data_IF_684471200903
#
_entry.id   IF_684471200903
#
_cell.length_a   1.000
_cell.length_b   1.000
_cell.length_c   1.000
_cell.angle_alpha   90.00
_cell.angle_beta   90.00
_cell.angle_gamma   90.00
#
_symmetry.space_group_name_H-M   'P 1'
#
loop_
_entity.id
_entity.type
_entity.pdbx_description
1 polymer ?
#
# COMPACT_ATOMS: atom_id res chain seq x y z
N UNK A 1 -14.35 -12.66 27.00
CA UNK A 1 -13.22 -12.17 26.93
C UNK A 1 -13.00 -11.34 25.46
N UNK A 2 -12.81 -9.80 25.87
CA UNK A 2 -12.54 -9.03 24.73
C UNK A 2 -11.08 -9.67 23.45
N UNK A 3 -11.49 -9.79 22.36
CA UNK A 3 -9.98 -9.94 21.42
C UNK A 3 -9.57 -8.48 21.24
N UNK A 4 -8.45 -7.76 21.69
CA UNK A 4 -8.54 -6.30 21.18
C UNK A 4 -7.62 -6.77 19.70
N UNK A 5 -8.22 -6.25 18.90
CA UNK A 5 -7.88 -6.42 17.50
C UNK A 5 -7.17 -5.03 16.75
N UNK A 6 -6.17 -5.58 16.65
CA UNK A 6 -5.31 -4.17 15.60
C UNK A 6 -5.24 -3.92 14.38
N UNK A 7 -6.07 -4.31 14.07
CA UNK A 7 -6.39 -4.34 12.40
C UNK A 7 -7.99 -3.71 12.40
N UNK A 8 -7.98 -3.07 11.32
CA UNK A 8 -9.41 -2.48 10.91
C UNK A 8 -9.90 -2.57 9.66
N UNK A 9 -11.26 -2.76 9.36
CA UNK A 9 -11.78 -3.20 7.51
C UNK A 9 -11.56 -1.66 6.77
N UNK A 10 -11.93 -2.00 6.03
CA UNK A 10 -11.94 -0.87 4.38
C UNK A 10 -12.71 -1.45 3.67
N UNK A 11 -13.20 -0.53 3.42
CA UNK A 11 -15.04 -0.34 2.17
C UNK A 11 -14.78 0.62 1.72
N UNK A 12 -14.50 1.00 0.64
CA UNK A 12 -14.30 2.07 -0.12
C UNK A 12 -14.20 2.19 -1.41
N UNK A 13 -13.95 3.19 -2.44
CA UNK A 13 -13.11 3.66 -3.57
C UNK A 13 -11.76 3.91 -2.83
N UNK A 14 -10.69 3.51 -4.09
CA UNK A 14 -9.67 3.66 -4.38
C UNK A 14 -9.02 3.94 -5.01
N UNK A 15 -7.74 4.51 -5.38
CA UNK A 15 -7.45 4.82 -6.80
C UNK A 15 -6.05 4.73 -7.24
N UNK A 16 -5.70 4.31 -8.17
CA UNK A 16 -4.58 4.16 -9.02
C UNK A 16 -3.95 4.30 -10.26
N UNK A 17 -3.14 5.16 -10.75
CA UNK A 17 -2.91 5.61 -11.99
C UNK A 17 -2.27 4.16 -12.54
N UNK A 18 -2.63 4.44 -13.98
CA UNK A 18 -2.18 3.28 -14.91
C UNK A 18 -2.18 3.93 -16.33
N UNK A 19 -1.15 3.18 -17.16
CA UNK A 19 -0.68 3.23 -18.86
C UNK A 19 -2.13 2.68 -19.15
N UNK A 20 -3.35 2.82 -20.15
CA UNK A 20 -4.76 2.75 -20.25
C UNK A 20 -3.84 1.09 -21.30
N UNK A 21 -2.88 1.11 -21.66
CA UNK A 21 -2.43 0.15 -22.77
C UNK A 21 -2.12 -0.87 -21.81
N UNK A 22 -2.53 -1.01 -20.28
CA UNK A 22 -2.16 -2.13 -19.38
C UNK A 22 -2.99 -1.77 -18.27
N UNK A 23 -4.31 -0.82 -18.86
CA UNK A 23 -5.30 -1.40 -17.97
C UNK A 23 -5.98 -2.15 -17.47
N UNK A 24 -6.07 -4.03 -18.10
CA UNK A 24 -5.96 -5.10 -17.69
C UNK A 24 -5.15 -5.80 -16.45
N UNK A 25 -4.35 -5.20 -15.90
CA UNK A 25 -3.29 -5.18 -15.56
C UNK A 25 -3.34 -4.67 -14.34
N UNK A 26 -4.30 -3.77 -14.38
CA UNK A 26 -4.26 -2.88 -13.04
C UNK A 26 -4.42 -3.60 -11.60
N UNK A 27 -4.85 -4.42 -11.35
CA UNK A 27 -5.17 -5.24 -10.45
C UNK A 27 -4.19 -6.37 -9.85
N UNK A 28 -2.94 -6.56 -11.24
CA UNK A 28 -2.21 -7.46 -11.06
C UNK A 28 -1.13 -7.51 -9.87
N UNK A 29 -0.80 -6.29 -9.23
CA UNK A 29 -0.38 -5.98 -8.80
C UNK A 29 1.09 -5.15 -8.72
N UNK A 30 1.93 -5.24 -8.19
CA UNK A 30 3.52 -4.62 -8.48
C UNK A 30 4.68 -5.45 -8.44
N UNK A 31 5.03 -5.85 -9.24
CA UNK A 31 6.12 -6.36 -9.29
C UNK A 31 7.44 -6.33 -9.44
N UNK A 32 7.60 -4.63 -9.03
CA UNK A 32 8.86 -4.40 -8.82
C UNK A 32 8.95 -3.69 -7.35
N UNK A 33 10.33 -3.44 -6.91
CA UNK A 33 10.38 -2.98 -5.76
C UNK A 33 9.67 -1.97 -5.55
N UNK A 34 9.16 -1.45 -4.17
CA UNK A 34 8.55 -0.89 -3.82
C UNK A 34 8.74 -0.41 -2.18
N UNK A 35 8.36 0.88 -1.50
CA UNK A 35 8.92 0.66 -0.14
C UNK A 35 8.11 -0.67 0.94
N UNK A 36 6.75 -1.34 0.23
CA UNK A 36 7.21 -2.66 0.80
C UNK A 36 7.04 -3.56 0.35
N UNK A 37 7.25 -3.54 -0.69
CA UNK A 37 7.82 -4.80 -1.40
C UNK A 37 9.10 -5.40 -2.20
N UNK A 38 9.35 -6.19 -1.94
CA UNK A 38 10.78 -6.90 -3.00
C UNK A 38 9.97 -6.90 -4.54
N UNK A 39 11.27 -7.05 -5.10
CA UNK A 39 10.89 -7.31 -6.54
C UNK A 39 9.75 -9.23 -6.73
N UNK A 40 9.26 -9.10 -7.55
CA UNK A 40 8.43 -10.40 -7.58
C UNK A 40 7.92 -10.48 -6.42
N UNK A 41 7.44 -9.34 -5.56
CA UNK A 41 6.40 -9.84 -4.25
C UNK A 41 5.42 -8.95 -4.72
N UNK A 42 4.11 -9.73 -5.63
CA UNK A 42 2.93 -8.76 -5.74
C UNK A 42 2.47 -8.07 -4.79
N UNK A 43 2.20 -6.52 -5.08
CA UNK A 43 1.81 -5.64 -4.05
C UNK A 43 0.79 -5.00 -4.37
N UNK A 44 -0.57 -4.50 -4.05
CA UNK A 44 -1.69 -3.46 -4.55
C UNK A 44 -1.59 -2.33 -3.81
N UNK A 45 -0.78 -0.95 -4.42
CA UNK A 45 -0.57 -0.03 -3.83
C UNK A 45 -1.53 1.34 -4.63
N UNK A 46 -2.59 1.28 -3.97
CA UNK A 46 -3.95 2.66 -3.87
C UNK A 46 -3.56 3.67 -3.24
N UNK A 47 -4.28 5.08 -3.89
CA UNK A 47 -4.32 5.82 -2.85
C UNK A 47 -5.90 6.06 -2.31
N UNK A 48 -6.02 7.18 -1.50
CA UNK A 48 -7.46 7.18 -0.83
C UNK A 48 -8.08 8.52 -1.38
N UNK A 49 -7.71 9.07 -2.59
CA UNK A 49 -8.07 10.43 -3.35
C UNK A 49 -7.71 10.08 -4.83
N UNK A 50 -8.06 10.63 -5.72
CA UNK A 50 -7.44 11.13 -7.02
C UNK A 50 -5.75 11.92 -6.93
N UNK A 51 -6.24 13.10 -5.95
CA UNK A 51 -5.04 13.94 -5.23
C UNK A 51 -3.88 12.96 -4.83
N UNK A 52 -3.84 11.81 -4.38
CA UNK A 52 -3.05 11.04 -3.20
C UNK A 52 -2.23 10.85 -4.60
N UNK A 53 -2.83 10.11 -5.56
CA UNK A 53 -2.41 9.53 -6.90
C UNK A 53 -1.15 10.50 -7.68
N UNK A 54 -2.32 11.87 -8.31
CA UNK A 54 -1.28 12.68 -8.44
C UNK A 54 0.07 12.79 -7.42
N UNK A 55 -0.27 13.08 -6.44
CA UNK A 55 0.99 13.57 -5.53
C UNK A 55 2.33 12.48 -5.68
N UNK A 56 1.77 11.29 -5.95
CA UNK A 56 2.67 9.86 -5.72
C UNK A 56 3.39 10.23 -7.21
N UNK A 57 2.39 10.06 -8.30
CA UNK A 57 3.06 10.16 -9.66
C UNK A 57 4.03 11.66 -10.33
N UNK A 58 3.84 12.95 -8.99
CA UNK A 58 4.89 13.57 -9.55
C UNK A 58 6.39 13.13 -9.01
N UNK A 59 6.55 12.27 -8.40
CA UNK A 59 7.94 11.67 -7.67
C UNK A 59 8.45 11.07 -8.82
N UNK A 60 7.62 10.61 -10.15
CA UNK A 60 8.11 9.64 -10.84
C UNK A 60 7.94 10.56 -12.61
N UNK A 61 7.69 11.46 -12.55
CA UNK A 61 7.13 11.77 -13.96
C UNK A 61 8.03 11.88 -15.09
N UNK A 62 9.20 11.41 -14.84
CA UNK A 62 10.50 11.49 -15.58
C UNK A 62 10.59 10.20 -16.14
N UNK A 63 9.99 9.51 -15.62
CA UNK A 63 10.07 8.03 -15.59
C UNK A 63 9.40 7.79 -16.15
N UNK A 64 7.66 7.86 -16.43
CA UNK A 64 6.63 7.46 -16.88
C UNK A 64 6.23 8.35 -18.07
N UNK A 65 5.35 7.19 -19.30
CA UNK A 65 4.34 7.57 -20.34
C UNK A 65 4.26 9.18 -19.91
N UNK A 66 4.11 10.09 -20.76
CA UNK A 66 3.07 10.77 -21.05
C UNK A 66 1.49 10.65 -20.68
N UNK A 67 0.86 9.87 -20.79
CA UNK A 67 -0.54 8.94 -20.74
C UNK A 67 -1.00 8.16 -19.59
N UNK A 68 -1.48 8.59 -18.75
CA UNK A 68 -1.83 7.79 -17.93
C UNK A 68 -3.35 8.23 -18.14
N UNK A 69 -4.45 7.16 -17.29
CA UNK A 69 -5.15 7.45 -16.54
C UNK A 69 -5.57 7.05 -15.00
N UNK A 70 -6.71 7.66 -13.95
CA UNK A 70 -6.52 7.03 -12.80
C UNK A 70 -8.17 6.11 -12.89
N UNK A 71 -8.04 4.57 -12.53
CA UNK A 71 -8.56 3.86 -12.21
C UNK A 71 -9.50 4.07 -11.06
N UNK A 72 -10.84 4.01 -10.28
CA UNK A 72 -11.16 3.55 -9.23
C UNK A 72 -11.28 2.04 -8.87
N UNK A 73 -10.75 1.68 -8.00
CA UNK A 73 -10.77 0.31 -7.42
C UNK A 73 -11.88 0.87 -6.33
N UNK A 74 -12.70 -0.31 -6.12
CA UNK A 74 -13.60 -0.90 -5.09
C UNK A 74 -13.02 -1.71 -4.51
N UNK A 75 -12.65 -1.44 -3.15
CA UNK A 75 -11.87 -2.51 -2.39
C UNK A 75 -12.45 -2.55 -0.79
N UNK A 76 -13.04 -4.10 -0.66
CA UNK A 76 -13.57 -4.69 0.70
C UNK A 76 -12.23 -5.24 1.35
N UNK A 77 -11.74 -4.92 2.27
CA UNK A 77 -10.88 -5.84 3.19
C UNK A 77 -10.67 -5.67 4.46
N UNK A 78 -10.63 -6.60 5.23
CA UNK A 78 -10.27 -7.58 6.67
C UNK A 78 -8.71 -7.22 6.55
N UNK A 79 -8.53 -7.08 8.11
CA UNK A 79 -7.35 -7.22 9.08
C UNK A 79 -6.47 -6.08 8.03
N UNK A 80 -6.72 -4.97 8.03
CA UNK A 80 -6.12 -4.10 7.37
C UNK A 80 -5.02 -3.26 8.63
N UNK A 81 -3.75 -3.46 8.90
CA UNK A 81 -3.30 -2.50 9.76
C UNK A 81 -2.77 -1.05 9.87
N UNK A 82 -3.67 -0.18 10.79
CA UNK A 82 -3.33 1.24 10.47
C UNK A 82 -2.51 1.92 11.12
N UNK A 83 -1.13 2.24 10.25
CA UNK A 83 -0.19 2.87 10.90
C UNK A 83 -0.04 4.36 11.34
N UNK A 84 -1.12 4.88 11.28
CA UNK A 84 -1.70 5.92 11.74
C UNK A 84 -2.29 6.24 12.89
N UNK A 85 -2.47 4.66 13.63
CA UNK A 85 -3.20 4.50 15.05
C UNK A 85 -1.94 3.96 15.99
N UNK A 86 -1.47 4.82 16.76
CA UNK A 86 -0.59 4.84 17.78
C UNK A 86 -0.66 3.17 18.83
N UNK A 87 -1.62 3.22 19.10
CA UNK A 87 -2.38 2.27 19.83
C UNK A 87 -1.83 0.88 19.02
N UNK A 88 -2.76 0.67 18.11
CA UNK A 88 -1.86 -0.43 17.07
C UNK A 88 -0.05 -0.44 16.98
N UNK A 89 0.12 0.55 16.81
CA UNK A 89 1.68 0.28 16.19
C UNK A 89 2.55 -0.16 17.94
N UNK A 90 1.83 0.53 18.96
CA UNK A 90 2.50 0.24 20.49
C UNK A 90 2.30 -1.43 20.59
N UNK A 91 1.06 -1.42 20.29
CA UNK A 91 0.59 -3.62 20.89
C UNK A 91 1.57 -4.27 19.44
N UNK A 92 1.70 -3.55 18.21
CA UNK A 92 2.25 -4.37 17.21
C UNK A 92 4.16 -4.55 17.50
N UNK A 93 4.67 -3.60 18.19
CA UNK A 93 5.47 -3.35 18.79
C UNK A 93 6.25 -3.16 17.41
N UNK A 94 5.56 -2.36 16.20
CA UNK A 94 6.26 -1.24 15.24
C UNK A 94 6.75 0.10 15.36
N UNK A 95 7.69 0.50 14.79
CA UNK A 95 7.98 2.03 14.93
C UNK A 95 7.85 2.39 13.45
N UNK A 96 7.14 3.80 13.86
CA UNK A 96 6.81 4.46 12.86
C UNK A 96 7.69 4.58 11.51
N UNK A 97 9.06 5.08 12.44
CA UNK A 97 10.25 5.58 11.61
C UNK A 97 10.85 4.91 10.93
N UNK A 98 10.33 3.64 11.15
CA UNK A 98 10.70 2.48 9.73
C UNK A 98 10.31 1.92 8.72
N UNK A 99 8.77 2.43 9.02
CA UNK A 99 7.66 2.37 7.39
C UNK A 99 8.52 3.50 6.97
N UNK A 100 8.67 4.82 7.54
CA UNK A 100 8.78 6.14 6.83
C UNK A 100 10.53 6.18 6.27
N UNK A 101 11.36 5.39 6.77
CA UNK A 101 12.44 5.40 6.45
C UNK A 101 13.00 5.82 4.92
N UNK A 102 13.39 6.25 4.57
CA UNK A 102 14.57 5.80 3.25
C UNK A 102 14.33 4.34 2.85
N UNK A 103 13.79 4.30 1.22
CA UNK A 103 14.03 3.01 0.78
C UNK A 103 14.67 2.80 -0.48
N UNK A 104 14.69 3.48 -1.70
CA UNK A 104 15.27 3.46 -2.81
C UNK A 104 16.83 3.63 -2.64
N UNK A 105 17.54 4.32 -1.86
CA UNK A 105 18.51 4.89 -1.89
C UNK A 105 19.41 3.46 -0.60
N UNK A 106 18.45 2.53 0.20
CA UNK A 106 18.76 1.47 0.55
C UNK A 106 19.20 0.69 -0.64
N UNK A 107 18.14 0.22 -1.23
CA UNK A 107 18.14 -0.89 -2.26
C UNK A 107 19.72 -0.40 -3.07
N UNK A 108 19.49 0.96 -3.61
CA UNK A 108 20.48 0.96 -4.90
C UNK A 108 21.85 1.08 -3.94
N UNK A 109 21.81 1.21 -2.63
CA UNK A 109 23.47 0.38 -1.79
C UNK A 109 23.19 -1.05 -1.62
N UNK A 110 22.49 -1.84 -1.78
CA UNK A 110 22.36 -3.48 -1.98
C UNK A 110 21.91 -4.21 -0.59
N UNK A 111 21.39 -2.74 0.03
CA UNK A 111 20.68 -3.07 1.86
C UNK A 111 19.21 -3.21 1.83
N UNK A 112 18.46 -3.95 2.58
CA UNK A 112 17.44 -4.40 2.58
C UNK A 112 16.44 -2.86 3.56
N UNK A 113 15.61 -2.65 3.09
CA UNK A 113 14.78 -1.12 3.60
C UNK A 113 14.28 -1.65 4.59
N UNK A 114 14.13 -0.86 5.87
CA UNK A 114 13.56 -1.23 6.92
C UNK A 114 11.90 -1.50 7.10
N UNK A 115 11.59 -0.74 5.92
CA UNK A 115 9.71 -0.67 5.30
C UNK A 115 9.41 -1.98 5.00
N UNK A 116 10.66 -3.20 4.48
CA UNK A 116 10.18 -4.26 4.28
C UNK A 116 10.45 -5.33 5.19
N UNK A 117 10.75 -5.33 6.76
CA UNK A 117 10.88 -5.93 7.67
C UNK A 117 9.17 -5.53 8.49
N UNK A 118 8.74 -4.21 8.44
CA UNK A 118 7.26 -3.64 9.00
C UNK A 118 6.59 -4.66 8.16
N UNK A 119 6.80 -4.61 7.24
CA UNK A 119 5.89 -5.53 5.95
C UNK A 119 6.11 -7.41 6.45
N UNK A 120 6.77 -7.56 7.09
CA UNK A 120 6.79 -9.40 7.39
C UNK A 120 6.70 -9.38 8.63
N UNK A 121 6.47 -8.55 9.69
CA UNK A 121 5.97 -8.29 11.28
C UNK A 121 4.43 -8.26 10.99
N UNK A 122 4.35 -7.41 9.89
CA UNK A 122 2.28 -7.32 10.14
C UNK A 122 1.91 -8.70 9.27
N UNK A 123 2.45 -9.33 8.00
CA UNK A 123 2.16 -10.53 7.90
C UNK A 123 2.02 -11.46 9.01
N UNK A 124 3.01 -11.35 9.94
CA UNK A 124 3.06 -12.47 10.69
C UNK A 124 2.16 -12.74 11.79
N UNK A 125 1.74 -11.00 11.85
CA UNK A 125 0.63 -11.10 13.08
C UNK A 125 -0.68 -11.06 12.42
N UNK A 126 -1.02 -11.50 10.99
CA UNK A 126 -2.29 -11.96 10.04
C UNK A 126 -2.65 -10.77 9.37
N UNK A 127 -1.83 -9.88 8.69
CA UNK A 127 -2.13 -8.32 8.19
C UNK A 127 -2.17 -9.20 6.84
N UNK A 128 -3.67 -8.09 6.10
CA UNK A 128 -3.71 -8.99 4.44
C UNK A 128 -3.19 -7.23 3.80
N UNK A 129 -2.69 -6.09 4.83
CA UNK A 129 -2.46 -4.94 4.21
C UNK A 129 -1.74 -3.89 5.12
N UNK A 130 -1.91 -2.64 4.77
CA UNK A 130 -1.80 -2.00 5.85
C UNK A 130 -1.98 0.11 5.44
N UNK A 131 -2.88 0.07 5.79
CA UNK A 131 -2.44 2.06 5.62
C UNK A 131 -1.03 2.78 6.17
N UNK A 132 -0.98 3.42 5.01
CA UNK A 132 0.36 4.35 4.84
C UNK A 132 -0.08 5.53 5.06
N UNK A 133 0.33 6.69 5.24
CA UNK A 133 0.13 7.94 5.52
C UNK A 133 0.75 8.81 4.39
N UNK A 134 0.47 9.60 4.14
CA UNK A 134 1.23 10.67 2.51
C UNK A 134 2.37 11.25 3.32
N UNK A 135 3.55 11.13 3.20
CA UNK A 135 4.67 12.22 3.72
C UNK A 135 4.64 13.80 2.95
N UNK A 136 3.87 13.48 1.53
CA UNK A 136 4.06 14.37 0.83
C UNK A 136 2.68 15.49 1.07
N UNK A 137 1.78 15.34 1.27
CA UNK A 137 0.55 15.40 1.46
C UNK A 137 -0.48 15.13 2.35
N UNK A 138 -0.05 15.52 4.24
CA UNK A 138 -0.81 15.46 5.06
C UNK A 138 -2.11 15.26 4.67
N UNK A 139 -2.72 14.21 5.42
CA UNK A 139 -4.45 14.26 5.52
C UNK A 139 -4.45 13.31 4.58
N UNK A 140 -3.54 12.85 3.61
CA UNK A 140 -3.58 11.98 2.93
C UNK A 140 -3.06 10.45 3.14
N UNK A 141 -3.86 9.34 2.44
CA UNK A 141 -3.09 8.08 2.69
C UNK A 141 -3.02 7.16 1.61
N UNK A 142 -2.24 5.97 1.47
CA UNK A 142 -2.31 5.01 0.80
C UNK A 142 -2.92 3.52 1.18
N UNK A 143 -3.98 2.95 0.38
CA UNK A 143 -3.72 1.66 0.81
C UNK A 143 -2.83 0.65 0.26
N UNK A 144 -1.79 -0.42 1.30
CA UNK A 144 -1.15 -1.03 0.28
C UNK A 144 -1.58 -2.56 1.01
N UNK A 145 -1.97 -3.28 -0.17
CA UNK A 145 -2.32 -5.14 -0.09
C UNK A 145 -1.37 -5.55 -0.25
N UNK A 146 -1.29 -7.01 0.34
CA UNK A 146 -0.71 -7.93 0.61
C UNK A 146 -0.88 -8.95 -0.30
N UNK A 147 -2.12 -9.31 0.21
CA UNK A 147 -3.29 -9.72 -0.75
C UNK A 147 -4.26 -9.58 -0.87
N UNK A 148 -5.30 -10.48 -2.21
CA UNK A 148 -5.98 -9.77 -2.79
C UNK A 148 -6.83 -10.71 -3.72
N UNK A 149 -7.78 -11.07 -3.66
CA UNK A 149 -8.72 -11.85 -4.44
C UNK A 149 -8.06 -13.26 -4.18
N UNK A 150 -7.60 -13.83 -3.07
CA UNK A 150 -7.55 -15.12 -2.98
C UNK A 150 -8.32 -15.86 -2.02
N UNK A 151 -9.37 -14.86 -1.55
CA UNK A 151 -10.82 -15.95 -0.89
C UNK A 151 -10.70 -14.92 0.17
N UNK A 152 -9.84 -15.44 1.22
CA UNK A 152 -10.52 -14.69 2.78
C UNK A 152 -10.03 -12.65 3.04
N UNK A 153 -11.58 -12.39 2.60
CA UNK A 153 -11.71 -11.19 3.09
C UNK A 153 -11.52 -9.85 2.48
N UNK A 154 -10.08 -9.91 1.71
CA UNK A 154 -9.88 -8.84 0.81
C UNK A 154 -10.78 -9.39 -0.79
N UNK A 155 -11.19 -8.20 -1.13
CA UNK A 155 -11.54 -7.75 -2.61
C UNK A 155 -11.36 -6.83 -3.42
N UNK A 156 -11.03 -6.69 -3.94
CA UNK A 156 -10.73 -5.89 -5.36
C UNK A 156 -10.99 -5.74 -6.84
N UNK A 157 -11.61 -4.60 -7.33
CA UNK A 157 -12.16 -4.68 -8.25
C UNK A 157 -12.40 -3.49 -8.78
N UNK A 158 -12.15 -3.69 -10.25
CA UNK A 158 -12.56 -1.92 -10.84
C UNK A 158 -13.84 -1.53 -10.90
N UNK A 159 -14.05 -0.62 -10.38
CA UNK A 159 -15.13 0.31 -10.30
C UNK A 159 -15.98 1.18 -11.81
N UNK A 160 -16.92 0.98 -12.01
CA UNK A 160 -17.24 1.66 -13.19
C UNK A 160 -18.26 2.65 -13.45
#
# INVERSE_FOLDING_TARGET
MTTHTIFTRVDGLFYRATDPAFRQYALSGSVTTGRYSAIDQPTLYLSSSPEGVEVAMQAHRNQRSAVTEILRIRVTANNIFDLRDPLALQYAGINIDDAIAPWQEIIAAGNTPRSWRVRRQLEALGAAGLIDPSRKAPGLWHLVLFQWNQGAGVSAELAE
#
